data_IF_273389357588
#
_entry.id   IF_273389357588
#
_cell.length_a   1.000
_cell.length_b   1.000
_cell.length_c   1.000
_cell.angle_alpha   90.00
_cell.angle_beta   90.00
_cell.angle_gamma   90.00
#
_symmetry.space_group_name_H-M   'P 1'
#
loop_
_entity.id
_entity.type
_entity.pdbx_description
1 polymer ?
#
# COMPACT_ATOMS: atom_id res chain seq x y z
N UNK A 1 -6.98 -5.29 -9.83
CA UNK A 1 -5.90 -6.66 -10.07
C UNK A 1 -5.49 -7.20 -8.65
N UNK A 2 -4.70 -8.21 -7.76
CA UNK A 2 -3.91 -7.92 -6.92
C UNK A 2 -3.25 -9.20 -7.22
N UNK A 3 -1.68 -9.35 -7.74
CA UNK A 3 -0.98 -10.04 -8.58
C UNK A 3 -0.85 -10.94 -7.43
N UNK A 4 -0.61 -11.91 -8.24
CA UNK A 4 -0.93 -13.50 -7.50
C UNK A 4 0.24 -14.11 -8.15
N UNK A 5 1.56 -14.15 -7.04
CA UNK A 5 2.73 -14.81 -7.58
C UNK A 5 4.08 -14.12 -8.39
N UNK A 6 4.28 -12.94 -7.26
CA UNK A 6 5.32 -11.93 -7.64
C UNK A 6 6.00 -11.64 -7.00
N UNK A 7 7.26 -11.87 -7.19
CA UNK A 7 8.50 -11.70 -6.24
C UNK A 7 8.51 -10.43 -5.04
N UNK A 8 9.65 -10.44 -3.95
CA UNK A 8 9.39 -9.14 -3.09
C UNK A 8 9.64 -8.08 -4.43
N UNK A 9 10.47 -8.26 -5.81
CA UNK A 9 11.20 -6.99 -6.39
C UNK A 9 10.11 -6.53 -7.21
N UNK A 10 9.06 -7.39 -7.23
CA UNK A 10 8.10 -6.81 -8.45
C UNK A 10 6.73 -6.61 -7.47
N UNK A 11 6.35 -6.92 -6.66
CA UNK A 11 5.89 -5.86 -5.20
C UNK A 11 6.74 -4.44 -5.11
N UNK A 12 7.85 -4.30 -4.75
CA UNK A 12 8.63 -3.09 -4.73
C UNK A 12 8.53 -2.58 -6.42
N UNK A 13 8.29 -3.01 -7.12
CA UNK A 13 8.22 -2.42 -8.58
C UNK A 13 7.03 -1.14 -8.78
N UNK A 14 5.82 -2.75 -8.24
CA UNK A 14 4.25 -2.16 -8.65
C UNK A 14 4.40 -0.60 -7.55
N UNK A 15 4.64 -0.97 -6.26
CA UNK A 15 4.85 0.20 -5.38
C UNK A 15 5.82 1.67 -5.72
N UNK A 16 6.77 0.98 -6.37
CA UNK A 16 7.38 2.06 -6.78
C UNK A 16 6.60 3.02 -7.81
N UNK A 17 6.19 2.18 -8.94
CA UNK A 17 4.77 3.05 -9.81
C UNK A 17 3.78 3.93 -9.53
N UNK A 18 3.23 3.35 -8.30
CA UNK A 18 2.25 4.53 -7.49
C UNK A 18 2.59 5.33 -6.32
N UNK A 19 4.04 5.44 -6.38
CA UNK A 19 4.59 6.72 -5.47
C UNK A 19 3.48 8.19 -5.64
N UNK A 20 3.06 8.32 -4.50
CA UNK A 20 2.46 9.95 -4.87
C UNK A 20 0.90 9.59 -4.46
N UNK A 21 0.52 7.88 -5.20
CA UNK A 21 -0.70 8.24 -5.20
C UNK A 21 -1.17 8.04 -3.89
N UNK A 22 -2.90 7.85 -3.96
CA UNK A 22 -3.58 7.55 -2.36
C UNK A 22 -3.98 5.93 -2.72
N UNK A 23 -3.57 5.89 -1.02
CA UNK A 23 -3.83 4.17 -0.76
C UNK A 23 -4.74 4.11 0.46
N UNK A 24 -5.35 3.13 0.29
CA UNK A 24 -6.11 2.58 1.79
C UNK A 24 -5.17 1.19 1.90
N UNK A 25 -4.76 1.28 3.07
CA UNK A 25 -3.94 0.18 3.92
C UNK A 25 -4.98 -0.32 5.00
N UNK A 26 -5.00 -1.74 5.08
CA UNK A 26 -5.63 -2.44 5.39
C UNK A 26 -4.69 -3.56 6.29
N UNK A 27 -4.52 -3.44 7.66
CA UNK A 27 -3.35 -4.10 8.30
C UNK A 27 -4.25 -5.47 9.43
N UNK A 28 -3.57 -6.52 9.13
CA UNK A 28 -4.79 -7.98 9.76
C UNK A 28 -3.43 -7.90 11.04
N UNK A 29 -3.76 -7.21 12.53
CA UNK A 29 -2.92 -6.94 14.03
C UNK A 29 -3.71 -8.13 14.84
N UNK A 30 -4.28 -9.38 13.95
CA UNK A 30 -4.70 -10.60 15.18
C UNK A 30 -5.90 -10.88 14.94
N UNK A 31 -6.28 -11.32 16.23
CA UNK A 31 -7.46 -13.04 16.07
C UNK A 31 -9.18 -12.44 16.16
N UNK A 32 -8.90 -10.35 15.63
CA UNK A 32 -10.27 -9.74 14.93
C UNK A 32 -9.92 -8.45 14.78
N UNK A 33 -8.67 -8.31 14.69
CA UNK A 33 -8.01 -7.06 14.94
C UNK A 33 -7.86 -6.01 13.14
N UNK A 34 -8.91 -5.62 12.54
CA UNK A 34 -8.58 -5.16 11.28
C UNK A 34 -8.12 -3.88 11.52
N UNK A 35 -6.83 -3.19 10.85
CA UNK A 35 -6.38 -1.88 11.47
C UNK A 35 -6.95 -1.28 9.82
N UNK A 36 -7.86 -0.37 9.29
CA UNK A 36 -7.78 -0.10 8.32
C UNK A 36 -7.11 1.98 8.09
N UNK A 37 -6.43 1.89 7.37
CA UNK A 37 -5.67 3.34 7.36
C UNK A 37 -5.84 3.65 5.91
N UNK A 38 -6.02 5.14 5.97
CA UNK A 38 -6.37 5.60 4.12
C UNK A 38 -4.50 6.82 4.48
N UNK A 39 -3.97 7.38 3.08
CA UNK A 39 -2.81 7.69 3.12
C UNK A 39 -2.24 7.89 2.03
N UNK A 40 -1.02 8.11 1.31
CA UNK A 40 -0.39 8.53 0.07
C UNK A 40 1.19 7.68 0.61
N UNK A 41 0.77 6.95 -0.23
CA UNK A 41 2.41 6.28 -0.76
C UNK A 41 3.79 7.09 -0.52
N UNK A 42 4.33 7.14 0.48
CA UNK A 42 5.05 8.64 0.46
C UNK A 42 6.33 8.34 -0.34
N UNK A 43 7.26 7.23 -0.04
CA UNK A 43 8.27 6.91 -0.42
C UNK A 43 8.82 5.06 -0.44
N UNK A 44 9.27 4.22 -1.07
CA UNK A 44 9.75 2.93 -1.05
C UNK A 44 10.85 3.05 -0.78
N UNK A 45 11.57 2.29 -0.01
CA UNK A 45 13.20 1.89 -0.06
C UNK A 45 13.41 -0.10 -0.11
N UNK A 46 14.56 -0.44 -0.40
CA UNK A 46 14.78 -1.91 -0.36
C UNK A 46 14.01 -2.98 0.34
N UNK A 47 13.93 -2.86 1.24
CA UNK A 47 12.99 -3.86 2.42
C UNK A 47 11.88 -3.15 2.79
N UNK A 48 11.49 -1.49 2.77
CA UNK A 48 10.06 -1.41 3.10
C UNK A 48 9.83 -0.38 2.48
N UNK A 49 8.34 0.38 2.78
CA UNK A 49 7.56 1.11 2.36
C UNK A 49 6.91 2.37 3.19
N UNK A 50 7.05 2.86 3.05
CA UNK A 50 6.68 4.26 3.86
C UNK A 50 5.05 5.18 3.50
N UNK A 51 4.17 5.03 3.95
CA UNK A 51 2.58 5.85 3.92
C UNK A 51 3.03 6.87 4.67
N UNK A 52 2.21 8.16 4.23
CA UNK A 52 1.89 9.20 5.25
C UNK A 52 0.47 9.21 5.13
N UNK A 53 0.12 8.93 6.32
CA UNK A 53 -1.14 8.93 6.85
C UNK A 53 -1.79 10.45 6.44
N UNK A 54 -3.55 10.76 6.32
CA UNK A 54 -4.29 11.79 6.66
C UNK A 54 -4.23 12.68 8.05
N UNK A 55 -3.95 13.76 8.11
CA UNK A 55 -4.33 14.06 9.21
C UNK A 55 -5.15 14.05 10.43
N UNK A 56 -6.48 13.12 10.13
CA UNK A 56 -6.93 12.42 11.07
C UNK A 56 -6.66 11.65 11.93
N UNK A 57 -5.17 10.56 11.56
CA UNK A 57 -4.41 9.59 12.29
C UNK A 57 -3.46 10.60 13.42
N UNK A 58 -3.45 9.96 14.52
CA UNK A 58 -2.41 10.30 15.50
C UNK A 58 -1.01 10.33 15.08
N UNK A 59 -1.08 8.94 14.11
CA UNK A 59 0.19 8.47 13.52
C UNK A 59 0.34 9.25 12.46
N UNK A 60 1.79 10.19 11.96
CA UNK A 60 1.48 10.83 10.77
C UNK A 60 2.29 9.72 9.08
N UNK A 61 2.88 8.96 9.67
CA UNK A 61 3.46 7.99 8.84
C UNK A 61 3.52 6.50 9.68
N UNK A 62 3.30 5.42 8.92
CA UNK A 62 3.49 4.35 9.05
C UNK A 62 4.36 3.70 7.91
N UNK A 63 5.35 2.59 8.40
CA UNK A 63 6.30 1.89 7.44
C UNK A 63 6.19 0.01 7.72
N UNK A 64 5.86 -0.33 6.41
CA UNK A 64 5.61 -1.68 6.23
C UNK A 64 6.60 -2.32 5.12
N UNK A 65 6.58 -3.63 5.96
CA UNK A 65 7.80 -4.64 4.68
C UNK A 65 7.39 -5.15 3.20
N UNK A 66 7.62 -5.29 2.45
CA UNK A 66 6.96 -5.82 1.51
C UNK A 66 6.71 -7.62 1.43
N UNK A 67 7.32 -7.77 2.53
CA UNK A 67 7.14 -9.40 2.97
C UNK A 67 5.06 -9.19 3.94
N UNK A 68 5.31 -8.26 4.41
CA UNK A 68 3.49 -8.14 5.00
C UNK A 68 2.71 -7.97 3.70
N UNK A 69 3.01 -7.57 2.75
CA UNK A 69 2.11 -7.44 1.46
C UNK A 69 1.58 -9.04 1.38
N UNK A 70 2.95 -9.61 0.80
CA UNK A 70 3.21 -10.83 0.59
C UNK A 70 2.44 -12.20 1.77
N UNK A 71 2.74 -11.61 2.38
CA UNK A 71 1.88 -12.84 3.83
C UNK A 71 0.38 -12.47 3.45
N UNK A 72 0.18 -10.92 3.43
CA UNK A 72 -1.30 -10.66 3.28
C UNK A 72 -1.31 -10.88 4.90
N UNK A 73 -0.49 -9.96 5.68
CA UNK A 73 -0.55 -9.15 7.00
C UNK A 73 -1.44 -7.88 6.80
N UNK A 74 -0.68 -7.49 5.24
CA UNK A 74 -0.99 -5.54 5.25
C UNK A 74 -1.82 -5.89 3.55
N UNK A 75 -2.57 -5.49 3.30
CA UNK A 75 -3.50 -5.21 2.00
C UNK A 75 -3.38 -4.02 1.78
N UNK A 76 -2.89 -3.55 0.50
CA UNK A 76 -2.91 -2.33 0.00
C UNK A 76 -4.36 -2.12 -1.35
N UNK A 77 -4.50 -0.83 -1.22
CA UNK A 77 -5.51 -1.07 -2.46
C UNK A 77 -5.49 0.83 -3.17
N UNK A 78 -4.84 0.86 -4.45
CA UNK A 78 -4.76 2.39 -4.46
C UNK A 78 -6.41 2.45 -5.02
N UNK A 79 -6.49 3.82 -4.42
CA UNK A 79 -7.61 4.39 -4.77
C UNK A 79 -7.48 5.19 -6.33
N UNK A 80 -7.51 4.49 -7.15
CA UNK A 80 -7.33 5.09 -8.79
C UNK A 80 -8.56 5.67 -9.06
N UNK A 81 -8.61 7.12 -8.89
CA UNK A 81 -9.32 7.81 -9.45
C UNK A 81 -8.73 8.35 -10.55
N UNK A 82 -9.06 7.66 -11.69
CA UNK A 82 -9.00 7.67 -13.01
C UNK A 82 -7.45 6.83 -13.58
N UNK A 83 -6.93 6.17 -14.61
CA UNK A 83 -7.57 6.38 -15.26
C UNK A 83 -7.71 4.69 -16.57
N UNK A 84 -9.13 4.61 -16.63
CA UNK A 84 -9.92 4.09 -17.44
C UNK A 84 -11.14 4.68 -18.65
N UNK A 85 -9.75 5.75 -19.42
CA UNK A 85 -10.49 6.46 -20.75
C UNK A 85 -8.99 6.78 -21.16
N UNK A 86 -8.68 6.50 -21.90
CA UNK A 86 -7.75 6.22 -23.32
C UNK A 86 -7.93 4.71 -24.03
N UNK A 87 -9.31 5.30 -24.07
CA UNK A 87 -9.46 4.66 -25.92
C UNK A 87 -11.09 4.79 -26.19
N UNK A 88 -11.36 5.97 -27.20
CA UNK A 88 -11.96 5.77 -28.64
C UNK A 88 -11.69 7.41 -28.91
#
# INVERSE_FOLDING_TARGET
>A
MVAKGTTLDEIKSSLDACIGKRIRLKANRGRKRVVEAQGVLEKTYPKIFVVKLDKEHAVKRLSYTYADILTQTVELTIDDDNVEAANM
#
